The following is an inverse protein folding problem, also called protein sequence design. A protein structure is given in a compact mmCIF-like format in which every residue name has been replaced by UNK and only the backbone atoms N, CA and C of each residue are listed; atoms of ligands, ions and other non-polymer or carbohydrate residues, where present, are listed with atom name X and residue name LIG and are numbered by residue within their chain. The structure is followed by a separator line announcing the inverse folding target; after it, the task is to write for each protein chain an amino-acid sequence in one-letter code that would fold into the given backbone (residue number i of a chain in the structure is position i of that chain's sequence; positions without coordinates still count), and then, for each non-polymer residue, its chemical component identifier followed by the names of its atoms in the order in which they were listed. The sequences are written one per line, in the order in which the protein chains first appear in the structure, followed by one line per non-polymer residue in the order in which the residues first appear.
data_IF_403896365271
#
_entry.id   IF_403896365271
#
_cell.length_a   1.000
_cell.length_b   1.000
_cell.length_c   1.000
_cell.angle_alpha   90.00
_cell.angle_beta   90.00
_cell.angle_gamma   90.00
#
_symmetry.space_group_name_H-M   'P 1'
#
loop_
_entity.id
_entity.type
_entity.pdbx_description
1 polymer ?
#
# COMPACT_ATOMS: atom_id res chain seq x y z
N UNK A 1 11.96 -2.30 -4.99
CA UNK A 1 10.27 -1.98 -5.70
C UNK A 1 11.01 -0.80 -6.48
N UNK A 2 11.54 -0.18 -7.60
CA UNK A 2 12.06 0.60 -8.31
C UNK A 2 10.39 1.40 -8.74
N UNK A 3 9.71 2.72 -8.26
CA UNK A 3 8.91 3.12 -8.26
C UNK A 3 8.87 4.01 -9.54
N UNK A 4 8.57 3.23 -10.69
CA UNK A 4 8.63 3.46 -12.47
C UNK A 4 8.00 4.86 -12.47
N UNK A 5 8.98 5.65 -12.93
CA UNK A 5 8.47 6.74 -14.30
C UNK A 5 7.05 7.44 -14.00
N UNK A 6 6.17 6.06 -14.25
CA UNK A 6 4.40 6.36 -14.56
C UNK A 6 4.30 6.58 -13.52
N UNK A 7 4.60 5.94 -12.28
CA UNK A 7 4.15 6.30 -10.82
C UNK A 7 4.19 7.60 -10.02
N UNK A 8 5.15 8.59 -10.55
CA UNK A 8 5.72 10.14 -10.12
C UNK A 8 4.30 10.50 -10.13
N UNK A 9 3.16 10.68 -11.29
CA UNK A 9 2.41 11.55 -10.84
C UNK A 9 0.85 11.34 -11.02
N UNK A 10 0.81 9.80 -10.44
CA UNK A 10 -0.23 9.04 -9.33
C UNK A 10 -0.17 9.90 -8.16
N UNK A 11 1.04 9.02 -7.89
CA UNK A 11 1.74 9.34 -6.47
C UNK A 11 1.34 10.96 -5.77
N UNK A 12 1.59 12.10 -6.55
CA UNK A 12 1.49 13.44 -6.21
C UNK A 12 0.26 13.63 -5.88
N UNK A 13 -1.16 12.96 -6.79
CA UNK A 13 -2.08 13.54 -6.80
C UNK A 13 -2.90 12.32 -5.31
N UNK A 14 -2.09 11.20 -4.98
CA UNK A 14 -2.84 10.26 -4.11
C UNK A 14 -2.51 11.61 -2.52
N UNK A 15 -1.30 11.36 -2.46
CA UNK A 15 -0.63 12.12 -1.27
C UNK A 15 -1.19 13.88 -1.03
N UNK A 16 -1.89 14.39 -1.64
CA UNK A 16 -2.99 15.62 -1.78
C UNK A 16 -4.17 15.23 -1.55
N UNK A 17 -4.60 13.80 -1.70
CA UNK A 17 -6.14 14.01 -1.81
C UNK A 17 -6.33 12.66 -0.28
N UNK A 18 -5.41 11.65 -0.23
CA UNK A 18 -5.78 10.82 0.80
C UNK A 18 -4.22 10.70 1.53
N UNK A 19 -4.34 9.99 2.78
CA UNK A 19 -3.88 9.46 3.93
C UNK A 19 -3.19 8.37 3.43
N UNK A 20 -1.51 7.96 3.30
CA UNK A 20 -1.15 6.57 3.05
C UNK A 20 -0.77 6.54 4.57
N UNK A 21 -1.18 4.91 4.48
CA UNK A 21 -0.87 4.03 5.69
C UNK A 21 0.13 3.06 5.42
N UNK A 22 1.26 2.75 5.96
CA UNK A 22 2.17 1.85 5.43
C UNK A 22 2.26 0.79 6.86
N UNK A 23 2.19 -0.45 6.62
CA UNK A 23 2.24 -1.64 7.98
C UNK A 23 3.52 -1.60 8.41
N UNK A 24 4.27 -2.05 9.50
CA UNK A 24 5.18 -2.47 9.84
C UNK A 24 6.30 -3.18 8.83
N UNK A 25 5.84 -4.56 8.43
CA UNK A 25 6.38 -5.31 7.46
C UNK A 25 6.54 -4.73 6.40
N UNK A 26 5.69 -3.58 5.84
CA UNK A 26 6.20 -2.92 4.74
C UNK A 26 7.29 -2.10 4.76
N UNK A 27 7.08 -1.04 5.75
CA UNK A 27 8.63 -0.39 6.39
C UNK A 27 9.97 -1.35 6.55
N UNK A 28 9.74 -2.43 7.02
CA UNK A 28 10.84 -3.58 7.37
C UNK A 28 11.21 -4.12 5.98
N UNK A 29 10.27 -4.68 5.21
CA UNK A 29 10.27 -5.03 3.63
C UNK A 29 11.63 -3.60 2.34
N UNK A 30 11.01 -2.51 2.94
CA UNK A 30 11.24 -1.40 2.05
C UNK A 30 12.99 -1.02 2.06
N UNK A 31 13.06 -1.10 4.11
CA UNK A 31 14.44 -1.44 4.37
C UNK A 31 15.45 -2.47 4.14
N UNK A 32 14.88 -3.40 4.02
CA UNK A 32 15.71 -4.95 3.46
C UNK A 32 15.91 -4.90 2.38
N UNK A 33 14.95 -4.21 1.26
CA UNK A 33 15.31 -3.83 -0.54
C UNK A 33 16.54 -2.84 -0.63
N UNK A 34 16.36 -1.95 0.48
CA UNK A 34 17.28 -0.55 0.48
C UNK A 34 18.59 -0.96 0.48
N UNK A 35 19.02 -1.90 1.45
CA UNK A 35 19.99 -2.55 1.99
C UNK A 35 20.40 -3.53 1.22
N UNK A 36 19.79 -3.97 -0.18
CA UNK A 36 20.56 -4.70 -0.97
C UNK A 36 20.58 -3.78 -2.59
N UNK A 37 20.02 -2.78 -2.09
CA UNK A 37 20.62 -1.49 -3.29
C UNK A 37 21.55 -0.29 -3.20
N UNK A 38 22.15 -0.75 -1.90
CA UNK A 38 23.23 0.51 -1.38
C UNK A 38 23.90 0.81 -2.43
N UNK A 39 24.71 -0.34 -3.05
CA UNK A 39 25.49 0.34 -3.93
C UNK A 39 25.35 -0.02 -5.46
N UNK A 40 24.00 -0.02 -5.89
CA UNK A 40 23.57 0.01 -7.40
C UNK A 40 22.58 1.35 -7.50
N UNK A 41 22.21 1.99 -5.89
CA UNK A 41 21.44 3.21 -6.14
C UNK A 41 21.66 3.70 -5.03
N UNK A 42 22.24 4.86 -4.98
CA UNK A 42 23.23 5.56 -3.89
C UNK A 42 21.66 6.33 -2.92
N UNK A 43 21.18 6.86 -4.70
CA UNK A 43 20.16 7.98 -3.76
C UNK A 43 18.93 7.44 -3.29
N UNK A 44 18.70 5.77 -3.42
CA UNK A 44 17.62 4.93 -3.13
C UNK A 44 17.22 5.11 -1.40
N UNK A 45 18.36 5.15 -0.64
CA UNK A 45 17.60 5.59 0.96
C UNK A 45 17.28 6.58 1.03
N UNK A 46 17.61 7.51 0.60
CA UNK A 46 17.06 9.15 0.72
C UNK A 46 16.11 9.63 -0.34
N UNK A 47 15.72 8.78 -1.10
CA UNK A 47 14.33 8.84 -1.61
C UNK A 47 13.57 7.71 -0.71
N UNK A 48 13.66 6.93 -0.19
CA UNK A 48 13.02 6.03 0.30
C UNK A 48 12.37 6.73 1.94
N UNK A 49 13.28 7.46 2.48
CA UNK A 49 12.86 8.25 3.52
C UNK A 49 12.33 9.68 3.42
N UNK A 50 12.47 10.33 2.28
CA UNK A 50 11.50 11.35 2.14
C UNK A 50 10.05 10.57 1.53
N UNK A 51 10.12 9.40 0.88
CA UNK A 51 8.68 9.00 0.89
C UNK A 51 7.92 8.61 2.13
N UNK A 52 8.73 7.57 2.96
CA UNK A 52 8.05 7.32 4.30
C UNK A 52 7.84 8.43 5.12
N UNK A 53 8.72 9.83 5.31
CA UNK A 53 7.83 10.87 5.95
C UNK A 53 6.46 11.09 5.56
N UNK A 54 6.09 10.65 4.25
CA UNK A 54 4.86 11.32 3.53
C UNK A 54 3.79 10.42 4.03
N UNK A 55 3.95 9.74 4.85
CA UNK A 55 3.40 8.67 5.08
C UNK A 55 2.98 8.51 6.83
N UNK A 56 1.63 7.52 7.00
CA UNK A 56 1.85 7.08 8.31
C UNK A 56 1.94 5.83 9.10
N UNK A 57 2.67 5.54 9.73
CA UNK A 57 2.89 3.98 9.95
C UNK A 57 2.48 3.83 11.42
N UNK A 58 1.26 3.06 11.29
CA UNK A 58 0.47 3.03 12.83
C UNK A 58 1.76 1.67 13.37
N UNK A 59 1.41 1.89 14.53
CA UNK A 59 1.91 0.57 15.64
C UNK A 59 1.74 -0.55 15.00
N UNK A 60 1.99 -1.54 15.46
CA UNK A 60 1.64 -2.83 15.14
C UNK A 60 0.31 -2.83 16.11
N UNK A 61 0.21 -3.14 17.56
CA UNK A 61 -0.23 -2.78 18.30
C UNK A 61 -2.00 -2.85 18.19
N UNK A 62 -2.20 -1.32 17.15
CA UNK A 62 -3.38 -1.16 16.69
C UNK A 62 -3.91 -2.19 15.46
N UNK A 63 -3.28 -2.79 15.13
CA UNK A 63 -4.22 -4.03 14.09
C UNK A 63 -3.77 -5.55 14.60
N UNK A 64 -2.94 -5.43 15.57
CA UNK A 64 -2.62 -6.90 15.82
C UNK A 64 -3.93 -7.86 16.08
N UNK A 65 -4.47 -7.60 16.80
CA UNK A 65 -5.73 -8.51 17.42
C UNK A 65 -6.49 -9.15 15.64
N UNK A 66 -6.34 -8.62 14.72
CA UNK A 66 -7.09 -8.90 13.33
C UNK A 66 -5.86 -9.69 12.53
N UNK A 67 -4.99 -9.98 12.91
CA UNK A 67 -3.33 -10.79 11.99
C UNK A 67 -4.39 -12.13 11.85
N UNK A 68 -4.57 -13.08 13.01
CA UNK A 68 -4.60 -14.23 12.68
C UNK A 68 -5.58 -14.02 11.55
N UNK A 69 -7.18 -13.11 11.70
CA UNK A 69 -8.13 -13.36 10.53
C UNK A 69 -7.73 -12.68 9.21
N UNK A 70 -6.95 -11.75 9.33
CA UNK A 70 -6.28 -11.29 8.20
C UNK A 70 -5.68 -12.49 6.81
N UNK A 71 -4.90 -13.44 7.86
CA UNK A 71 -3.85 -14.00 7.43
C UNK A 71 -4.89 -15.55 6.91
N UNK A 72 -5.62 -16.02 7.87
CA UNK A 72 -7.11 -16.81 6.95
C UNK A 72 -7.41 -16.59 6.15
N UNK A 73 -8.05 -15.09 5.87
CA UNK A 73 -9.09 -14.79 4.65
C UNK A 73 -8.09 -14.52 3.45
N UNK A 74 -6.55 -14.28 3.78
CA UNK A 74 -5.72 -14.16 2.51
C UNK A 74 -5.36 -16.47 2.14
N UNK A 75 -5.57 -16.47 3.11
CA UNK A 75 -5.80 -18.63 3.31
C UNK A 75 -6.78 -18.91 1.97
N UNK A 76 -8.03 -18.17 2.42
CA UNK A 76 -8.95 -18.67 1.78
C UNK A 76 -9.48 -17.75 0.61
N UNK A 77 -8.57 -16.59 0.02
CA UNK A 77 -9.04 -15.85 -0.86
C UNK A 77 -8.22 -16.93 -2.01
N UNK A 78 -9.29 -17.08 -3.09
CA UNK A 78 -9.14 -17.77 -4.11
C UNK A 78 -7.92 -17.12 -5.12
N UNK A 79 -7.48 -16.08 -5.29
CA UNK A 79 -6.28 -15.53 -6.08
C UNK A 79 -4.83 -15.90 -5.32
N UNK A 80 -5.17 -15.89 -3.92
CA UNK A 80 -3.98 -16.14 -2.93
C UNK A 80 -3.45 -17.55 -2.72
N UNK A 81 -4.35 -18.09 -2.20
CA UNK A 81 -3.52 -19.65 -1.09
C UNK A 81 -2.68 -19.40 -0.78
N UNK A 82 -1.98 -18.44 -0.11
CA UNK A 82 -1.12 -18.17 1.08
C UNK A 82 -1.34 -17.52 1.73
N UNK A 83 -0.77 -18.02 3.52
CA UNK A 83 -0.84 -17.26 4.53
C UNK A 83 0.25 -16.39 4.53
N UNK A 84 0.71 -15.75 3.80
CA UNK A 84 1.59 -14.53 4.01
C UNK A 84 1.53 -13.46 5.09
N UNK A 85 1.98 -13.70 6.00
CA UNK A 85 2.45 -12.83 7.34
C UNK A 85 2.35 -11.38 6.51
N UNK A 86 3.45 -10.84 6.08
CA UNK A 86 3.31 -9.58 5.33
C UNK A 86 2.23 -8.98 5.11
N UNK A 87 1.37 -9.86 3.91
CA UNK A 87 -0.28 -9.44 3.32
C UNK A 87 -1.09 -9.36 4.65
N UNK A 88 -0.83 -10.52 5.64
CA UNK A 88 -1.47 -9.97 6.64
C UNK A 88 -1.63 -8.69 7.14
N UNK A 89 -0.73 -8.36 7.90
CA UNK A 89 -0.39 -6.97 8.49
C UNK A 89 -1.11 -5.90 7.26
N UNK A 90 -0.86 -5.72 6.14
CA UNK A 90 -1.82 -4.99 4.98
C UNK A 90 -2.74 -5.02 5.42
N UNK A 91 -3.58 -6.19 5.48
CA UNK A 91 -5.29 -6.49 5.33
C UNK A 91 -5.46 -5.81 6.54
N UNK A 92 -5.10 -6.55 7.76
CA UNK A 92 -5.51 -6.06 9.31
C UNK A 92 -5.03 -4.76 9.10
N UNK A 93 -4.40 -3.81 8.46
CA UNK A 93 -4.03 -2.79 9.05
C UNK A 93 -5.22 -1.90 8.12
N UNK A 94 -5.84 -2.09 7.40
CA UNK A 94 -6.76 -1.61 6.23
C UNK A 94 -8.02 -1.97 6.67
N UNK A 95 -7.87 -3.15 7.66
CA UNK A 95 -9.65 -3.06 8.34
C UNK A 95 -9.80 -1.98 9.91
N UNK A 96 -8.26 -2.18 10.45
CA UNK A 96 -8.66 -1.49 11.10
C UNK A 96 -8.75 0.22 11.25
N UNK A 97 -8.75 0.69 9.92
CA UNK A 97 -8.40 2.19 9.51
C UNK A 97 -9.82 2.45 8.32
N UNK A 98 -10.41 1.45 7.75
CA UNK A 98 -11.82 1.25 7.25
C UNK A 98 -10.69 1.98 5.96
N UNK A 99 -9.45 1.93 5.23
CA UNK A 99 -8.56 2.24 4.28
C UNK A 99 -8.57 1.03 3.21
N UNK A 100 -8.54 1.42 1.95
CA UNK A 100 -8.81 0.43 0.52
C UNK A 100 -6.87 0.46 0.75
N UNK A 101 -6.63 -0.91 -0.34
CA UNK A 101 -5.57 -1.19 -0.29
C UNK A 101 -5.05 -0.83 -1.32
N UNK A 102 -3.72 -0.39 -1.76
CA UNK A 102 -3.30 0.14 -2.79
C UNK A 102 -2.16 -1.03 -2.82
N UNK A 103 -1.81 -1.74 -3.90
CA UNK A 103 -1.04 -2.70 -4.62
C UNK A 103 -1.38 -2.86 -6.01
N UNK A 104 -0.15 -3.72 -6.33
CA UNK A 104 0.16 -4.70 -7.61
C UNK A 104 0.06 -6.25 -7.10
N UNK A 105 0.12 -6.75 -6.23
CA UNK A 105 -0.33 -8.08 -6.02
C UNK A 105 -1.92 -8.18 -5.87
N UNK A 106 -2.08 -9.26 -6.75
CA UNK A 106 -3.49 -10.22 -7.11
C UNK A 106 -3.70 -10.66 -6.01
N UNK A 107 -2.75 -10.90 -4.74
CA UNK A 107 -3.12 -11.96 -3.27
C UNK A 107 -4.31 -11.29 -2.40
N UNK A 108 -4.49 -9.68 -2.66
CA UNK A 108 -5.95 -8.97 -1.94
C UNK A 108 -7.09 -9.47 -2.87
N UNK A 109 -7.12 -9.62 -4.01
CA UNK A 109 -8.19 -10.21 -4.48
C UNK A 109 -9.02 -11.70 -4.17
N UNK A 110 -10.40 -10.77 -3.79
CA UNK A 110 -11.20 -12.24 -3.63
C UNK A 110 -11.08 -12.17 -1.96
N UNK A 111 -10.33 -11.68 -1.05
CA UNK A 111 -10.84 -11.14 0.08
C UNK A 111 -11.53 -10.72 0.85
N UNK A 112 -12.45 -9.72 -0.11
CA UNK A 112 -14.09 -9.52 0.36
C UNK A 112 -13.39 -7.99 0.61
N UNK A 113 -12.06 -7.47 0.46
CA UNK A 113 -11.33 -5.95 0.43
C UNK A 113 -11.05 -5.31 -0.21
N UNK A 114 -11.23 -3.61 -0.56
CA UNK A 114 -11.40 -2.83 -1.76
C UNK A 114 -9.53 -2.92 -1.63
N UNK A 115 -9.48 -3.11 -2.96
CA UNK A 115 -8.09 -3.12 -3.25
C UNK A 115 -7.88 -2.47 -4.78
N UNK A 116 -6.77 -1.59 -5.12
CA UNK A 116 -6.68 -1.13 -6.53
C UNK A 116 -5.39 -1.08 -6.82
N UNK A 117 -5.43 -1.43 -7.97
CA UNK A 117 -3.17 -1.11 -8.82
C UNK A 117 -3.65 0.41 -9.09
N UNK A 118 -2.35 0.52 -9.28
CA UNK A 118 -1.83 1.84 -9.89
C UNK A 118 -2.61 2.09 -10.65
N UNK A 119 -2.68 1.66 -11.62
CA UNK A 119 -3.59 2.17 -12.87
C UNK A 119 -5.08 2.22 -12.95
N UNK A 120 -5.65 1.37 -11.57
CA UNK A 120 -7.17 1.64 -12.02
C UNK A 120 -7.50 2.90 -10.71
N UNK A 121 -6.26 3.06 -9.59
CA UNK A 121 -6.59 4.44 -9.02
C UNK A 121 -6.33 5.52 -9.92
N UNK A 122 -5.11 5.42 -10.38
CA UNK A 122 -4.73 6.56 -11.26
C UNK A 122 -6.02 6.79 -12.07
N UNK A 123 -6.63 6.19 -12.72
CA UNK A 123 -8.36 6.37 -13.45
C UNK A 123 -8.76 7.27 -12.36
N UNK A 124 -9.72 5.95 -11.58
CA UNK A 124 -10.33 7.04 -10.44
C UNK A 124 -9.94 8.33 -10.54
N UNK A 125 -9.11 8.65 -9.74
CA UNK A 125 -8.45 9.98 -9.47
C UNK A 125 -8.41 11.39 -10.53
N UNK A 126 -8.59 10.67 -11.23
CA UNK A 126 -8.82 11.31 -12.93
C UNK A 126 -10.34 11.68 -12.87
N UNK A 127 -10.98 10.34 -12.25
CA UNK A 127 -12.79 11.09 -12.61
C UNK A 127 -13.27 11.93 -11.59
N UNK A 128 -12.30 11.73 -10.14
CA UNK A 128 -12.78 12.39 -9.51
C UNK A 128 -12.31 13.84 -9.36
N UNK A 129 -11.86 14.25 -10.08
CA UNK A 129 -11.06 15.56 -11.08
C UNK A 129 -11.94 16.18 -11.71
N UNK A 130 -12.28 15.52 -12.36
CA UNK A 130 -13.73 15.86 -13.36
C UNK A 130 -14.96 16.00 -12.65
N UNK A 131 -15.15 15.19 -11.60
CA UNK A 131 -16.82 15.31 -10.75
C UNK A 131 -16.42 16.69 -9.76
N UNK A 132 -15.07 16.80 -9.42
CA UNK A 132 -15.56 17.84 -8.41
C UNK A 132 -14.97 19.47 -9.27
N UNK A 133 -14.97 19.15 -10.37
CA UNK A 133 -14.95 20.60 -11.34
C UNK A 133 -16.59 20.96 -11.89
N UNK A 134 -17.08 19.61 -11.96
CA UNK A 134 -18.64 19.96 -12.27
C UNK A 134 -19.51 19.84 -11.26
N UNK A 135 -19.15 19.94 -9.64
CA UNK A 135 -19.84 20.63 -8.67
C UNK A 135 -19.25 21.22 -7.99
N UNK A 136 -19.19 23.31 -8.14
CA UNK A 136 -18.39 23.90 -7.56
C UNK A 136 -19.45 24.11 -6.33
#
# INVERSE_FOLDING_TARGET
MVLGFRLRGVWDRIVTRRRLLFSVESVAELTAVLWHLRDRAPDAEDDAKNVLRLMEVPQEARYRDSLTQAADTLRNAAASRNGSVKDAHILALAWAYDADIWSHDRDFAGTGWPSWSSANLAAALGDETAASVANP
#
